data_IF_210083423615
#
_entry.id   IF_210083423615
#
_cell.length_a   1.000
_cell.length_b   1.000
_cell.length_c   1.000
_cell.angle_alpha   90.00
_cell.angle_beta   90.00
_cell.angle_gamma   90.00
#
_symmetry.space_group_name_H-M   'P 1'
#
loop_
_entity.id
_entity.type
_entity.pdbx_description
1 polymer ?
#
# COMPACT_ATOMS: atom_id res chain seq x y z
N UNK A 1 -28.69 -53.02 17.72
CA UNK A 1 -27.17 -52.98 17.43
C UNK A 1 -27.24 -51.42 16.69
N UNK A 2 -27.16 -50.18 16.66
CA UNK A 2 -27.51 -49.08 15.55
C UNK A 2 -26.45 -48.92 15.29
N UNK A 3 -26.51 -48.93 13.39
CA UNK A 3 -25.55 -48.97 12.76
C UNK A 3 -25.94 -46.85 12.42
N UNK A 4 -24.57 -46.51 12.60
CA UNK A 4 -24.78 -44.93 12.20
C UNK A 4 -23.59 -44.99 10.92
N UNK A 5 -24.57 -43.96 9.46
CA UNK A 5 -23.82 -44.16 8.70
C UNK A 5 -23.10 -42.73 8.46
N UNK A 6 -22.18 -42.17 8.29
CA UNK A 6 -22.06 -40.83 8.13
C UNK A 6 -21.11 -40.91 7.17
N UNK A 7 -21.36 -39.75 5.79
CA UNK A 7 -20.38 -39.17 5.17
C UNK A 7 -19.51 -37.94 5.49
N UNK A 8 -17.98 -37.90 5.34
CA UNK A 8 -16.88 -37.85 6.18
C UNK A 8 -16.27 -37.38 4.85
N UNK A 9 -15.51 -35.90 4.85
CA UNK A 9 -14.89 -35.80 3.67
C UNK A 9 -13.38 -35.97 4.61
N UNK A 10 -12.33 -36.93 4.15
CA UNK A 10 -10.92 -36.94 3.90
C UNK A 10 -9.50 -35.90 3.77
N UNK A 11 -9.04 -35.11 4.38
CA UNK A 11 -7.71 -34.92 3.60
C UNK A 11 -6.48 -35.59 4.02
N UNK A 12 -5.49 -35.69 3.51
CA UNK A 12 -4.41 -36.16 3.26
C UNK A 12 -3.44 -34.74 3.78
N UNK A 13 -2.83 -34.70 4.69
CA UNK A 13 -2.10 -33.71 5.51
C UNK A 13 -0.27 -34.11 5.73
N UNK A 14 0.14 -33.94 5.96
CA UNK A 14 1.71 -33.70 6.25
C UNK A 14 1.65 -33.22 7.88
N UNK A 15 2.21 -33.49 8.94
CA UNK A 15 1.98 -32.93 10.63
C UNK A 15 3.36 -32.77 10.41
N UNK A 16 4.24 -32.58 9.68
CA UNK A 16 5.69 -32.42 10.08
C UNK A 16 6.46 -33.36 10.70
N UNK A 17 6.00 -35.09 10.25
CA UNK A 17 6.38 -35.96 11.22
C UNK A 17 6.66 -37.16 10.40
N UNK A 18 7.20 -36.87 9.00
CA UNK A 18 7.42 -37.34 7.72
C UNK A 18 6.49 -38.70 7.70
N UNK A 19 5.19 -38.41 8.10
CA UNK A 19 4.03 -39.60 7.29
C UNK A 19 3.01 -38.95 6.72
N UNK A 20 1.96 -39.28 6.34
CA UNK A 20 0.61 -38.72 5.82
C UNK A 20 0.19 -39.23 6.50
N UNK A 21 -0.99 -38.50 7.12
CA UNK A 21 -2.20 -38.94 7.86
C UNK A 21 -3.42 -38.10 7.44
N UNK A 22 -4.45 -39.36 7.45
CA UNK A 22 -5.70 -39.10 6.87
C UNK A 22 -6.64 -38.41 8.30
N UNK A 23 -7.40 -37.40 8.01
CA UNK A 23 -8.11 -36.57 9.16
C UNK A 23 -9.26 -35.70 8.27
N UNK A 24 -10.24 -36.33 8.80
CA UNK A 24 -11.46 -34.97 8.43
C UNK A 24 -11.45 -33.50 8.43
N UNK A 25 -11.65 -33.07 7.49
CA UNK A 25 -11.82 -31.69 7.04
C UNK A 25 -12.97 -31.10 8.05
N UNK A 26 -13.39 -31.51 8.61
CA UNK A 26 -13.88 -30.81 9.97
C UNK A 26 -12.87 -30.74 11.29
N UNK A 27 -12.44 -31.77 11.56
CA UNK A 27 -11.09 -32.06 12.63
C UNK A 27 -9.90 -31.13 12.22
N UNK A 28 -9.61 -31.18 10.78
CA UNK A 28 -8.47 -29.73 10.54
C UNK A 28 -9.07 -28.25 10.57
N UNK A 29 -10.18 -28.52 10.19
CA UNK A 29 -10.68 -26.40 10.56
C UNK A 29 -10.94 -26.52 11.58
N UNK A 30 -11.02 -27.12 12.99
CA UNK A 30 -11.25 -27.15 14.62
C UNK A 30 -10.18 -26.67 14.71
N UNK A 31 -9.14 -27.94 14.93
CA UNK A 31 -7.83 -27.81 15.14
C UNK A 31 -7.08 -26.62 14.79
N UNK A 32 -7.30 -25.93 13.11
CA UNK A 32 -6.95 -24.69 12.91
C UNK A 32 -7.24 -23.68 13.62
N UNK A 33 -8.52 -23.44 13.86
CA UNK A 33 -9.31 -22.70 14.06
C UNK A 33 -8.72 -22.39 16.06
N UNK A 34 -9.11 -23.16 16.83
CA UNK A 34 -8.21 -23.29 18.16
C UNK A 34 -7.15 -23.84 18.75
N UNK A 35 -6.35 -24.13 17.81
CA UNK A 35 -5.25 -24.70 18.01
C UNK A 35 -4.85 -25.30 18.96
N UNK A 36 -5.89 -26.19 19.57
CA UNK A 36 -5.50 -27.51 20.53
C UNK A 36 -4.86 -28.76 19.85
N UNK A 37 -3.81 -29.30 20.92
CA UNK A 37 -2.78 -30.14 20.69
C UNK A 37 -3.97 -31.61 20.55
N UNK A 38 -3.42 -32.30 19.32
CA UNK A 38 -4.53 -33.68 19.42
C UNK A 38 -2.57 -34.08 19.03
N UNK A 39 -3.20 -35.89 19.26
CA UNK A 39 -1.85 -36.87 19.27
C UNK A 39 -2.65 -37.58 17.55
N UNK A 40 -1.27 -37.94 16.71
CA UNK A 40 -1.03 -38.14 15.72
C UNK A 40 -1.11 -39.74 15.99
N UNK A 41 -2.21 -40.47 15.27
CA UNK A 41 -2.48 -41.64 15.35
C UNK A 41 -1.54 -42.41 14.35
N UNK A 42 -0.24 -41.74 13.64
CA UNK A 42 0.45 -42.77 12.83
C UNK A 42 1.83 -43.14 14.11
N UNK A 43 2.44 -41.92 14.41
CA UNK A 43 3.84 -41.72 15.29
C UNK A 43 3.20 -41.49 16.90
N UNK A 44 2.28 -41.01 17.35
CA UNK A 44 1.99 -41.47 18.72
C UNK A 44 1.81 -39.87 19.96
N UNK A 45 2.58 -39.00 18.89
CA UNK A 45 2.98 -37.63 19.02
C UNK A 45 1.83 -36.66 19.35
N UNK A 46 2.11 -36.00 20.21
CA UNK A 46 1.25 -34.46 20.22
C UNK A 46 1.43 -33.42 19.06
N UNK A 47 0.96 -33.13 18.54
CA UNK A 47 0.65 -32.22 17.16
C UNK A 47 -0.14 -31.07 17.62
N UNK A 48 0.05 -29.85 17.03
CA UNK A 48 -1.61 -28.48 17.24
C UNK A 48 -0.45 -28.05 15.78
N UNK A 49 -1.41 -27.41 15.30
CA UNK A 49 -1.27 -25.86 14.33
C UNK A 49 -0.91 -24.95 14.75
N UNK A 50 0.49 -24.59 14.16
CA UNK A 50 1.06 -23.22 14.61
C UNK A 50 0.64 -21.79 14.84
N UNK A 51 0.15 -21.56 15.67
CA UNK A 51 -0.31 -20.13 15.52
C UNK A 51 1.03 -18.73 15.70
N UNK A 52 0.64 -18.08 14.90
CA UNK A 52 1.62 -16.79 14.92
C UNK A 52 1.91 -15.84 16.30
N UNK A 53 2.76 -16.08 16.60
CA UNK A 53 2.90 -15.56 18.74
C UNK A 53 2.88 -13.84 18.27
N UNK A 54 2.12 -13.70 19.50
CA UNK A 54 2.02 -11.60 19.11
C UNK A 54 2.92 -10.96 18.78
N UNK A 55 4.69 -11.44 19.05
CA UNK A 55 5.48 -10.80 18.68
C UNK A 55 5.57 -11.15 16.98
N UNK A 56 5.37 -12.36 16.57
CA UNK A 56 5.36 -12.14 14.73
C UNK A 56 4.45 -11.28 14.14
N UNK A 57 2.61 -11.01 15.15
CA UNK A 57 2.36 -10.39 14.60
C UNK A 57 2.33 -9.15 14.70
N UNK A 58 2.99 -8.31 15.66
CA UNK A 58 3.69 -7.08 15.99
C UNK A 58 4.58 -6.88 15.47
N UNK A 59 5.31 -7.88 14.78
CA UNK A 59 6.58 -7.27 13.92
C UNK A 59 6.42 -7.23 12.22
N UNK A 60 4.82 -8.41 11.94
CA UNK A 60 4.18 -7.83 10.91
C UNK A 60 3.52 -6.59 10.55
N UNK A 61 2.88 -6.45 11.74
CA UNK A 61 1.96 -4.66 11.71
C UNK A 61 2.86 -3.45 11.93
N UNK A 62 3.77 -3.50 12.52
CA UNK A 62 4.86 -2.57 12.16
C UNK A 62 5.86 -2.66 11.10
N UNK A 63 6.25 -3.68 10.86
CA UNK A 63 6.45 -3.88 9.12
C UNK A 63 5.49 -3.44 8.18
N UNK A 64 4.40 -3.54 8.01
CA UNK A 64 3.51 -2.91 7.13
C UNK A 64 3.30 -1.42 7.35
N UNK A 65 2.95 -1.30 8.94
CA UNK A 65 2.99 0.24 8.64
C UNK A 65 4.10 0.59 8.36
N UNK A 66 5.54 0.66 8.36
CA UNK A 66 6.85 1.43 8.05
C UNK A 66 6.35 1.53 6.90
N UNK A 67 6.31 0.39 6.14
CA UNK A 67 5.96 0.63 4.70
C UNK A 67 4.88 1.60 3.79
N UNK A 68 3.78 1.61 4.84
CA UNK A 68 2.48 2.13 4.33
C UNK A 68 3.15 3.69 4.70
N UNK A 69 3.76 4.23 5.86
CA UNK A 69 4.54 5.59 6.11
C UNK A 69 5.30 6.23 5.19
N UNK A 70 6.30 4.94 4.70
CA UNK A 70 7.39 5.57 3.39
C UNK A 70 6.99 6.18 2.02
N UNK A 71 5.56 5.17 1.48
CA UNK A 71 4.89 4.60 0.57
C UNK A 71 4.14 6.43 0.47
N UNK A 72 3.47 6.84 1.59
CA UNK A 72 2.59 8.17 2.23
C UNK A 72 4.06 9.08 1.75
N UNK A 73 5.04 9.28 2.54
CA UNK A 73 5.98 10.19 2.88
C UNK A 73 6.75 10.11 0.98
N UNK A 74 6.81 9.32 0.26
CA UNK A 74 7.54 9.40 -1.09
C UNK A 74 6.63 10.05 -1.86
N UNK A 75 5.20 9.46 -1.79
CA UNK A 75 4.06 10.28 -2.39
C UNK A 75 3.64 12.13 -2.55
N UNK A 76 4.34 12.08 -0.91
CA UNK A 76 3.63 13.53 -1.15
C UNK A 76 5.14 14.59 -1.26
N UNK A 77 6.27 13.82 -1.12
CA UNK A 77 7.47 14.38 -1.92
C UNK A 77 7.56 14.82 -3.20
N UNK A 78 7.12 13.73 -3.92
CA UNK A 78 6.72 13.92 -5.19
C UNK A 78 5.90 14.78 -5.54
N UNK A 79 4.39 14.93 -4.77
CA UNK A 79 3.43 16.02 -5.45
C UNK A 79 3.93 17.06 -4.92
N UNK A 80 4.47 17.57 -3.94
CA UNK A 80 5.21 18.53 -3.56
C UNK A 80 6.26 19.33 -4.16
N UNK A 81 7.21 18.48 -5.34
CA UNK A 81 7.52 18.85 -6.08
C UNK A 81 7.07 19.14 -7.69
N UNK A 82 5.84 18.59 -7.82
CA UNK A 82 5.42 18.54 -9.10
C UNK A 82 4.50 20.26 -8.77
N UNK A 83 4.15 20.69 -7.30
CA UNK A 83 3.43 21.83 -7.40
C UNK A 83 4.49 22.81 -7.63
N UNK A 84 5.62 22.56 -6.34
CA UNK A 84 6.57 23.76 -6.52
C UNK A 84 7.27 23.89 -8.18
N UNK A 85 6.97 23.01 -8.83
CA UNK A 85 7.41 23.06 -10.72
C UNK A 85 6.50 24.05 -11.56
N UNK A 86 5.54 23.28 -11.37
CA UNK A 86 4.10 24.06 -11.79
C UNK A 86 3.79 25.51 -11.02
N UNK A 87 4.21 26.20 -9.86
CA UNK A 87 4.35 27.35 -9.57
C UNK A 87 5.50 28.17 -10.10
N UNK A 88 6.28 27.54 -10.21
CA UNK A 88 7.24 28.21 -10.64
C UNK A 88 7.41 28.21 -12.18
N UNK A 89 6.88 27.37 -13.09
CA UNK A 89 6.56 27.69 -14.60
C UNK A 89 5.40 28.69 -14.70
N UNK A 90 4.40 28.77 -13.87
CA UNK A 90 3.25 29.70 -13.61
C UNK A 90 3.80 30.83 -13.55
N UNK A 91 4.38 31.16 -12.44
CA UNK A 91 5.18 32.02 -12.26
C UNK A 91 6.30 33.24 -13.16
N UNK A 92 6.80 31.79 -13.90
CA UNK A 92 8.18 32.44 -15.19
C UNK A 92 7.40 32.81 -16.66
N UNK A 93 6.22 32.42 -16.82
CA UNK A 93 5.28 32.80 -17.88
C UNK A 93 4.59 33.90 -17.77
N UNK A 94 4.09 33.99 -16.13
CA UNK A 94 3.41 35.63 -15.78
C UNK A 94 4.37 36.66 -16.28
N UNK A 95 5.87 36.53 -15.29
CA UNK A 95 6.96 37.52 -15.66
C UNK A 95 7.01 37.77 -17.26
N UNK A 96 7.01 36.83 -18.10
CA UNK A 96 7.96 36.94 -19.45
C UNK A 96 6.16 37.88 -20.02
N UNK A 97 5.05 37.24 -19.82
CA UNK A 97 4.14 38.27 -20.46
C UNK A 97 3.97 39.56 -20.08
N UNK A 98 4.24 39.34 -18.33
CA UNK A 98 4.16 41.27 -17.98
C UNK A 98 5.09 41.81 -18.36
N UNK A 99 6.26 41.64 -18.81
CA UNK A 99 7.10 41.99 -19.76
C UNK A 99 7.03 42.41 -21.26
N UNK A 100 5.88 41.94 -21.19
CA UNK A 100 5.60 42.12 -23.06
C UNK A 100 6.05 41.01 -23.50
N UNK A 101 7.01 39.71 -23.36
CA UNK A 101 7.64 38.50 -24.10
C UNK A 101 7.09 37.61 -24.13
N UNK A 102 6.87 37.07 -25.72
CA UNK A 102 6.27 36.29 -26.10
C UNK A 102 6.83 34.56 -24.77
N UNK A 103 6.02 33.70 -24.39
CA UNK A 103 6.56 32.30 -23.79
C UNK A 103 7.48 31.56 -24.54
N UNK A 104 6.56 31.73 -25.67
CA UNK A 104 6.65 30.80 -26.95
C UNK A 104 8.28 30.57 -27.87
N UNK A 105 8.63 32.07 -28.28
CA UNK A 105 9.04 32.26 -29.33
C UNK A 105 10.49 33.59 -28.33
N UNK A 106 10.15 33.87 -27.40
CA UNK A 106 10.78 34.89 -26.72
C UNK A 106 11.13 36.24 -27.52
N UNK A 107 10.59 36.65 -28.20
CA UNK A 107 10.09 37.98 -28.94
C UNK A 107 9.85 38.75 -28.30
N UNK A 108 9.65 40.24 -28.20
CA UNK A 108 9.57 40.95 -27.35
C UNK A 108 8.18 41.87 -27.85
N UNK A 109 7.54 42.45 -27.42
CA UNK A 109 6.39 43.42 -28.02
C UNK A 109 6.31 44.89 -27.08
N UNK A 110 6.61 45.98 -27.32
CA UNK A 110 6.77 47.36 -26.84
C UNK A 110 5.58 47.69 -26.26
N UNK A 111 4.27 47.69 -27.01
CA UNK A 111 2.61 48.33 -26.55
C UNK A 111 2.44 46.71 -25.80
N UNK A 112 2.24 45.54 -26.37
CA UNK A 112 2.14 44.57 -24.68
C UNK A 112 2.74 45.37 -23.30
N UNK A 113 3.92 45.36 -23.44
CA UNK A 113 4.61 45.48 -21.68
C UNK A 113 4.41 46.83 -21.46
N UNK A 114 4.26 48.16 -22.50
CA UNK A 114 3.24 49.55 -22.23
C UNK A 114 1.83 48.91 -21.78
N UNK A 115 0.95 47.99 -22.74
CA UNK A 115 -0.20 47.83 -22.30
C UNK A 115 -0.07 47.23 -20.65
N UNK A 116 0.74 46.31 -20.40
CA UNK A 116 0.72 45.53 -18.97
C UNK A 116 1.27 46.82 -18.16
N UNK A 117 2.05 47.55 -18.09
CA UNK A 117 2.56 48.44 -16.95
C UNK A 117 1.64 49.67 -16.67
N UNK A 118 0.74 49.89 -17.68
CA UNK A 118 -0.09 50.99 -17.18
C UNK A 118 -1.48 50.49 -16.83
N UNK A 119 -1.82 49.61 -17.28
CA UNK A 119 -3.57 48.86 -17.02
C UNK A 119 -3.18 47.57 -16.05
N UNK A 120 -1.91 46.93 -15.74
CA UNK A 120 -2.35 45.70 -15.04
C UNK A 120 -0.58 46.14 -14.28
N UNK A 121 -0.73 46.98 -13.44
CA UNK A 121 0.86 47.27 -12.64
C UNK A 121 0.89 45.75 -11.79
N UNK A 122 -0.24 45.15 -11.42
CA UNK A 122 -0.25 44.11 -9.76
C UNK A 122 0.01 42.66 -10.34
N UNK A 123 0.03 42.48 -11.93
CA UNK A 123 -0.64 41.34 -12.61
C UNK A 123 0.18 40.41 -12.32
N UNK A 124 1.70 40.38 -11.90
CA UNK A 124 2.48 39.51 -11.17
C UNK A 124 2.53 39.12 -9.77
N UNK A 125 1.67 40.34 -8.90
CA UNK A 125 1.50 40.12 -7.47
C UNK A 125 0.20 39.40 -7.45
N UNK A 126 -0.87 39.18 -8.22
CA UNK A 126 -1.85 38.76 -8.26
C UNK A 126 -1.61 37.12 -8.82
N UNK A 127 -1.96 36.13 -7.14
CA UNK A 127 -1.40 34.63 -7.67
C UNK A 127 -2.75 33.72 -8.01
#
# INVERSE_FOLDING_TARGET
MTVITTNTDITVVDLGCGHRVYLADDFIEQRQRDHKSFYCNVCGRSRHWPQKSDIEKLRGQLASTRDMLDTVRADRDHKERQRRGEKAAKTKIKNRIANGVCPCCNRSFKDLHRHMQNKHPDYVASD
#
